data_IF_839905269717
#
_entry.id   IF_839905269717
#
_cell.length_a   1.000
_cell.length_b   1.000
_cell.length_c   1.000
_cell.angle_alpha   90.00
_cell.angle_beta   90.00
_cell.angle_gamma   90.00
#
_symmetry.space_group_name_H-M   'P 1'
#
loop_
_entity.id
_entity.type
_entity.pdbx_description
1 polymer ?
#
# COMPACT_ATOMS: atom_id res chain seq x y z
N UNK A 1 4.56 4.59 19.28
CA UNK A 1 3.94 6.17 19.51
C UNK A 1 5.31 7.13 19.69
N UNK A 2 5.48 7.82 18.63
CA UNK A 2 6.79 8.64 18.59
C UNK A 2 6.79 9.49 20.17
N UNK A 3 8.22 9.69 20.24
CA UNK A 3 8.96 9.88 21.50
C UNK A 3 8.77 11.85 21.35
N UNK A 4 8.24 12.75 21.78
CA UNK A 4 9.00 14.08 21.56
C UNK A 4 9.95 14.51 22.60
N UNK A 5 10.92 15.32 22.26
CA UNK A 5 11.98 15.75 22.44
C UNK A 5 11.53 17.15 23.79
N UNK A 6 11.76 17.62 24.91
CA UNK A 6 11.86 18.30 25.59
C UNK A 6 13.20 19.02 26.05
N UNK A 7 12.86 19.67 26.53
CA UNK A 7 14.15 20.88 27.43
C UNK A 7 14.54 19.82 28.55
N UNK A 8 13.82 19.23 29.23
CA UNK A 8 14.12 18.15 30.45
C UNK A 8 14.33 16.85 30.19
N UNK A 9 14.04 16.49 28.87
CA UNK A 9 13.71 15.07 28.39
C UNK A 9 14.75 14.96 27.26
N UNK A 10 15.75 15.03 27.15
CA UNK A 10 16.22 15.14 25.54
C UNK A 10 16.26 13.50 24.77
N UNK A 11 16.05 13.13 23.71
CA UNK A 11 15.81 12.12 23.06
C UNK A 11 17.11 11.19 23.30
N UNK A 12 17.05 10.04 23.79
CA UNK A 12 18.42 9.12 23.27
C UNK A 12 18.42 8.46 21.90
N UNK A 13 19.87 8.07 22.28
CA UNK A 13 20.01 7.73 20.59
C UNK A 13 19.02 6.32 20.08
N UNK A 14 18.41 5.92 21.14
CA UNK A 14 17.46 4.44 20.90
C UNK A 14 15.90 5.19 20.30
N UNK A 15 15.47 6.00 21.07
CA UNK A 15 14.47 7.26 20.49
C UNK A 15 14.92 7.44 19.67
N UNK A 16 15.73 8.22 19.07
CA UNK A 16 15.97 9.02 17.31
C UNK A 16 15.96 7.80 16.51
N UNK A 17 16.33 6.45 16.70
CA UNK A 17 16.21 5.55 15.64
C UNK A 17 14.99 5.12 15.83
N UNK A 18 14.14 4.91 16.15
CA UNK A 18 12.69 4.44 16.55
C UNK A 18 11.99 5.28 15.46
N UNK A 19 12.43 6.85 16.52
CA UNK A 19 11.27 8.23 15.54
C UNK A 19 11.73 7.80 13.97
N UNK A 20 12.67 7.80 14.02
CA UNK A 20 12.99 7.61 12.60
C UNK A 20 12.65 6.42 11.76
N UNK A 21 12.33 4.99 12.28
CA UNK A 21 11.89 4.26 11.73
C UNK A 21 10.31 4.47 11.48
N UNK A 22 9.41 5.32 12.51
CA UNK A 22 8.29 5.38 12.31
C UNK A 22 7.81 6.60 11.53
N UNK A 23 8.79 7.33 11.19
CA UNK A 23 8.25 8.24 10.16
C UNK A 23 8.80 7.33 8.72
N UNK A 24 9.32 6.74 8.46
CA UNK A 24 9.10 5.94 7.17
C UNK A 24 7.79 5.56 6.97
N UNK A 25 7.35 4.77 8.08
CA UNK A 25 6.07 4.24 7.65
C UNK A 25 5.16 4.95 7.57
N UNK A 26 5.09 6.12 8.54
CA UNK A 26 4.08 7.06 8.17
C UNK A 26 4.36 7.85 6.41
N UNK A 27 5.23 7.69 5.91
CA UNK A 27 5.26 8.79 4.48
C UNK A 27 4.40 7.15 3.65
N UNK A 28 4.70 6.29 3.60
CA UNK A 28 3.69 5.27 2.91
C UNK A 28 2.66 5.55 3.76
N UNK A 29 2.02 5.43 4.69
CA UNK A 29 0.74 5.89 4.98
C UNK A 29 0.01 7.32 4.77
N UNK A 30 0.86 8.20 5.01
CA UNK A 30 0.14 9.64 3.95
C UNK A 30 -0.02 9.68 2.46
N UNK A 31 0.72 8.84 1.96
CA UNK A 31 0.76 8.66 0.02
C UNK A 31 -0.63 7.94 0.20
N UNK A 32 -0.58 6.99 0.94
CA UNK A 32 -2.37 6.36 0.83
C UNK A 32 -3.65 6.75 1.06
N UNK A 33 -3.15 8.00 2.12
CA UNK A 33 -4.53 8.60 2.48
C UNK A 33 -4.51 9.77 1.81
N UNK A 34 -3.85 10.68 1.14
CA UNK A 34 -3.71 11.18 -0.05
C UNK A 34 -4.18 10.65 -1.21
N UNK A 35 -3.98 9.36 -1.93
CA UNK A 35 -4.74 8.58 -2.74
C UNK A 35 -6.15 8.66 -2.77
N UNK A 36 -6.67 7.65 -1.22
CA UNK A 36 -8.14 8.31 -0.73
C UNK A 36 -8.36 9.44 -0.42
N UNK A 37 -7.99 10.27 -0.38
CA UNK A 37 -8.64 11.81 -0.51
C UNK A 37 -8.69 12.49 -1.66
N UNK A 38 -8.53 11.93 -2.73
CA UNK A 38 -8.83 12.21 -3.99
C UNK A 38 -10.13 12.14 -3.93
N UNK A 39 -10.81 10.74 -3.86
CA UNK A 39 -11.97 10.69 -3.47
C UNK A 39 -12.98 11.74 -3.09
N UNK A 40 -13.69 12.67 -3.70
CA UNK A 40 -14.93 13.51 -2.94
C UNK A 40 -15.00 12.99 -1.27
N UNK A 41 -16.06 11.28 -1.56
CA UNK A 41 -16.55 10.63 -0.95
C UNK A 41 -15.95 10.79 0.75
N UNK A 42 -14.32 10.42 0.52
CA UNK A 42 -13.67 10.47 1.43
C UNK A 42 -13.26 12.16 2.12
N UNK A 43 -12.95 12.97 1.19
CA UNK A 43 -12.48 14.19 1.00
C UNK A 43 -13.55 15.29 2.10
N UNK A 44 -14.64 15.44 1.57
CA UNK A 44 -15.70 16.16 2.12
C UNK A 44 -16.41 15.27 3.11
N UNK A 45 -17.05 16.45 3.66
CA UNK A 45 -18.73 16.26 4.74
C UNK A 45 -19.45 14.95 3.89
N UNK A 46 -19.48 13.24 4.42
CA UNK A 46 -19.98 12.74 3.45
C UNK A 46 -21.49 12.77 3.99
N UNK A 47 -22.67 13.33 3.49
CA UNK A 47 -24.06 13.27 3.51
C UNK A 47 -24.73 12.69 3.16
N UNK A 48 -24.35 11.30 2.68
CA UNK A 48 -25.21 9.83 2.18
C UNK A 48 -25.49 8.67 3.40
N UNK A 49 -26.49 8.27 3.12
CA UNK A 49 -26.92 6.91 4.16
C UNK A 49 -25.55 5.97 4.55
N UNK A 50 -25.23 6.09 6.00
CA UNK A 50 -23.95 5.48 6.42
C UNK A 50 -23.79 3.77 6.29
N UNK A 51 -25.02 3.03 5.96
CA UNK A 51 -25.53 2.03 5.90
C UNK A 51 -24.59 1.40 4.48
N UNK A 52 -24.32 2.13 3.65
CA UNK A 52 -24.46 1.67 2.25
C UNK A 52 -22.18 2.39 2.09
N UNK A 53 -22.07 3.13 3.07
CA UNK A 53 -20.50 3.83 3.45
C UNK A 53 -19.32 2.25 3.20
N UNK A 54 -19.76 1.31 3.86
CA UNK A 54 -18.69 -0.19 3.29
C UNK A 54 -18.13 -0.42 2.34
N UNK A 55 -20.00 -0.45 1.44
CA UNK A 55 -19.93 -1.16 0.29
C UNK A 55 -18.97 0.33 -0.87
N UNK A 56 -19.22 1.65 -0.57
CA UNK A 56 -18.64 2.51 -1.63
C UNK A 56 -17.39 2.37 -1.20
N UNK A 57 -16.81 2.21 0.04
CA UNK A 57 -15.47 2.03 0.50
C UNK A 57 -14.40 1.02 -0.25
N UNK A 58 -15.48 -0.40 -0.04
CA UNK A 58 -15.07 -1.33 -0.61
C UNK A 58 -14.32 -1.12 -2.36
N UNK A 59 -15.43 -0.72 -2.94
CA UNK A 59 -15.16 -0.15 -4.38
C UNK A 59 -13.97 0.40 -4.42
N UNK A 60 -13.97 1.73 -3.72
CA UNK A 60 -12.94 2.98 -3.74
C UNK A 60 -11.65 2.09 -3.76
N UNK A 61 -11.32 0.43 -2.74
CA UNK A 61 -10.07 -0.22 -2.51
C UNK A 61 -9.79 -0.91 -3.42
N UNK A 62 -11.37 -1.82 -4.58
CA UNK A 62 -11.03 -2.21 -5.32
C UNK A 62 -10.51 -1.79 -6.79
N UNK A 63 -10.49 -0.43 -6.52
CA UNK A 63 -10.49 0.41 -7.64
C UNK A 63 -8.39 0.81 -7.39
N UNK A 64 -8.26 1.18 -6.21
CA UNK A 64 -6.75 1.37 -5.66
C UNK A 64 -5.86 0.10 -5.72
N UNK A 65 -6.10 -0.91 -5.58
CA UNK A 65 -5.29 -1.96 -5.78
C UNK A 65 -5.06 -2.55 -7.28
N UNK A 66 -6.39 -2.25 -7.53
CA UNK A 66 -6.39 -2.42 -9.15
C UNK A 66 -5.33 -1.38 -10.17
N UNK A 67 -5.51 -0.74 -9.54
CA UNK A 67 -4.68 0.81 -10.22
C UNK A 67 -2.79 0.58 -9.67
N UNK A 68 -2.27 0.17 -8.21
CA UNK A 68 -1.36 -0.29 -7.68
C UNK A 68 -1.28 -1.95 -8.52
N UNK A 69 -1.80 -3.32 -8.99
CA UNK A 69 -1.43 -3.91 -9.64
C UNK A 69 -1.24 -4.29 -10.99
N UNK A 70 -1.88 -3.13 -11.90
CA UNK A 70 -1.16 -2.99 -12.62
C UNK A 70 0.20 -1.90 -12.86
N UNK A 71 0.24 -1.04 -11.97
CA UNK A 71 1.56 -0.56 -11.99
C UNK A 71 2.69 -1.41 -11.72
N UNK A 72 2.48 -2.43 -10.74
CA UNK A 72 3.38 -3.57 -10.37
C UNK A 72 3.64 -4.67 -11.68
N UNK A 73 2.78 -4.77 -12.23
CA UNK A 73 2.30 -5.73 -13.66
C UNK A 73 3.40 -5.31 -15.04
N UNK A 74 3.14 -3.58 -15.06
CA UNK A 74 3.74 -2.77 -16.10
C UNK A 74 5.52 -2.82 -15.67
N UNK A 75 5.62 -2.63 -14.24
CA UNK A 75 6.66 -2.09 -13.77
C UNK A 75 7.94 -4.17 -14.23
N UNK A 76 6.53 -4.99 -14.08
CA UNK A 76 7.49 -6.17 -13.90
C UNK A 76 7.80 -6.61 -15.06
N UNK A 77 7.26 -6.20 -16.50
CA UNK A 77 6.85 -6.36 -17.85
C UNK A 77 8.04 -5.43 -17.94
N UNK A 78 8.69 -4.74 -17.86
CA UNK A 78 9.40 -4.05 -18.11
C UNK A 78 10.58 -4.22 -17.60
N UNK A 79 10.93 -5.19 -16.61
CA UNK A 79 12.21 -4.90 -16.38
C UNK A 79 13.07 -5.80 -16.72
N UNK A 80 14.48 -5.61 -16.24
CA UNK A 80 15.34 -6.90 -16.81
C UNK A 80 15.34 -8.00 -15.98
N UNK A 81 15.05 -8.27 -15.02
CA UNK A 81 14.38 -9.66 -14.19
C UNK A 81 13.26 -10.22 -14.80
N UNK A 82 12.53 -9.84 -15.79
CA UNK A 82 11.17 -10.31 -16.63
C UNK A 82 11.68 -12.01 -16.65
N UNK A 83 13.11 -12.57 -17.75
CA UNK A 83 12.92 -13.53 -17.94
C UNK A 83 13.45 -14.69 -16.92
N UNK A 84 13.84 -14.25 -16.02
CA UNK A 84 14.34 -15.35 -14.94
C UNK A 84 13.13 -15.66 -13.98
N UNK A 85 12.33 -14.38 -13.50
CA UNK A 85 10.58 -15.24 -13.14
C UNK A 85 9.88 -15.75 -14.30
N UNK A 86 9.49 -14.89 -15.41
CA UNK A 86 9.06 -16.33 -16.36
C UNK A 86 9.52 -17.17 -16.29
N UNK A 87 10.68 -17.98 -16.37
CA UNK A 87 11.59 -19.19 -16.27
C UNK A 87 11.29 -20.00 -15.14
N UNK A 88 11.37 -19.45 -14.37
CA UNK A 88 10.98 -20.12 -13.11
C UNK A 88 9.23 -20.51 -12.62
N UNK A 89 8.56 -19.58 -13.06
CA UNK A 89 6.83 -19.68 -13.20
C UNK A 89 6.74 -20.96 -14.33
N UNK A 90 7.12 -20.55 -15.53
CA UNK A 90 7.26 -21.91 -16.07
C UNK A 90 7.56 -23.49 -15.61
N UNK A 91 8.62 -23.27 -15.05
CA UNK A 91 9.32 -24.65 -14.09
C UNK A 91 8.32 -25.06 -13.50
N UNK A 92 7.78 -24.31 -12.34
CA UNK A 92 6.84 -24.64 -11.19
C UNK A 92 5.34 -25.07 -11.72
N UNK A 93 4.92 -24.90 -13.05
CA UNK A 93 3.83 -24.95 -13.36
C UNK A 93 3.24 -26.50 -13.57
N UNK A 94 4.01 -26.83 -13.76
CA UNK A 94 3.95 -28.79 -14.12
C UNK A 94 3.40 -29.26 -12.57
N UNK A 95 3.70 -28.76 -11.24
CA UNK A 95 3.85 -28.82 -9.95
C UNK A 95 2.34 -28.24 -8.97
N UNK A 96 2.13 -26.87 -9.80
CA UNK A 96 1.19 -26.47 -9.51
C UNK A 96 -0.03 -26.11 -10.57
N UNK A 97 -0.48 -26.95 -11.02
CA UNK A 97 -1.80 -26.37 -12.08
C UNK A 97 -2.96 -25.79 -12.17
N UNK A 98 -3.18 -25.91 -10.61
CA UNK A 98 -4.38 -24.83 -10.27
C UNK A 98 -4.17 -23.30 -10.15
N UNK A 99 -2.92 -22.66 -10.69
CA UNK A 99 -2.15 -21.50 -10.73
C UNK A 99 -2.02 -21.24 -12.51
N UNK A 100 -2.38 -21.93 -13.05
CA UNK A 100 -2.61 -21.70 -14.61
C UNK A 100 -3.59 -21.16 -14.77
N UNK A 101 -5.19 -21.37 -13.79
CA UNK A 101 -6.87 -21.21 -14.48
C UNK A 101 -7.14 -19.77 -14.16
N UNK A 102 -6.47 -19.04 -13.70
CA UNK A 102 -6.98 -17.67 -13.32
C UNK A 102 -6.48 -16.57 -14.36
#
# INVERSE_FOLDING_TARGET
MQKKKSKKNPLTKNDKKNNRRLAGEKVVYENVIGMLKRFKIIADKYRNRRKRLGIRFNLISGIYNFELLGGLLYFYLNSSLQPSIISLYTSLLPSYPNLALA
#
